data_IF_378217206213
#
_entry.id   IF_378217206213
#
_cell.length_a   1.000
_cell.length_b   1.000
_cell.length_c   1.000
_cell.angle_alpha   90.00
_cell.angle_beta   90.00
_cell.angle_gamma   90.00
#
_symmetry.space_group_name_H-M   'P 1'
#
loop_
_entity.id
_entity.type
_entity.pdbx_description
1 polymer ?
#
# COMPACT_ATOMS: atom_id res chain seq x y z
N UNK A 1 11.60 15.32 -35.78
CA UNK A 1 11.94 15.04 -34.51
C UNK A 1 11.35 14.05 -33.84
N UNK A 2 12.34 12.71 -34.33
CA UNK A 2 11.84 11.47 -33.87
C UNK A 2 11.74 11.54 -32.24
N UNK A 3 10.65 10.81 -32.12
CA UNK A 3 10.49 10.91 -29.92
C UNK A 3 11.57 9.69 -29.86
N UNK A 4 12.34 9.68 -29.81
CA UNK A 4 13.24 9.44 -28.15
C UNK A 4 12.31 8.12 -27.84
N UNK A 5 12.42 6.33 -27.54
CA UNK A 5 11.36 6.04 -27.34
C UNK A 5 12.37 5.53 -25.75
N UNK A 6 12.33 6.40 -24.94
CA UNK A 6 12.69 6.75 -23.47
C UNK A 6 11.96 6.22 -22.68
N UNK A 7 12.16 4.27 -22.61
CA UNK A 7 11.27 4.06 -21.42
C UNK A 7 10.16 3.07 -21.71
N UNK A 8 9.35 2.48 -20.68
CA UNK A 8 8.22 1.38 -20.90
C UNK A 8 7.12 2.06 -21.29
N UNK A 9 7.02 1.79 -22.28
CA UNK A 9 5.32 2.13 -23.04
C UNK A 9 4.21 1.60 -21.86
N UNK A 10 2.95 2.04 -22.31
CA UNK A 10 2.09 2.50 -21.07
C UNK A 10 1.14 1.15 -21.07
N UNK A 11 0.82 0.12 -22.34
CA UNK A 11 0.74 -1.73 -22.01
C UNK A 11 1.52 -2.38 -21.57
N UNK A 12 2.84 -2.14 -22.22
CA UNK A 12 3.97 -2.91 -21.42
C UNK A 12 4.10 -2.93 -19.98
N UNK A 13 3.94 -1.26 -19.06
CA UNK A 13 4.00 -1.37 -18.44
C UNK A 13 2.53 -2.01 -17.18
N UNK A 14 1.58 -1.82 -17.77
CA UNK A 14 0.06 -2.42 -17.38
C UNK A 14 0.20 -4.22 -17.42
N UNK A 15 0.81 -4.65 -18.44
CA UNK A 15 1.01 -6.28 -18.44
C UNK A 15 2.26 -6.27 -17.85
N UNK A 16 3.17 -5.73 -17.13
CA UNK A 16 3.91 -5.99 -16.51
C UNK A 16 3.77 -6.08 -15.19
N UNK A 17 2.92 -5.02 -14.79
CA UNK A 17 2.42 -5.31 -13.06
C UNK A 17 1.14 -6.14 -12.74
N UNK A 18 0.45 -6.95 -14.07
CA UNK A 18 -0.51 -7.82 -14.22
C UNK A 18 -2.18 -6.91 -13.77
N UNK A 19 -2.02 -5.81 -14.82
CA UNK A 19 -2.72 -5.28 -14.49
C UNK A 19 -3.81 -6.35 -15.06
N UNK A 20 -5.29 -6.15 -14.84
CA UNK A 20 -6.56 -7.18 -15.89
C UNK A 20 -6.70 -6.34 -16.87
N UNK A 21 -6.94 -7.16 -17.80
CA UNK A 21 -7.64 -6.68 -19.38
C UNK A 21 -8.48 -6.34 -19.44
N UNK A 22 -9.41 -6.35 -18.79
CA UNK A 22 -10.82 -4.89 -18.80
C UNK A 22 -10.41 -3.79 -18.23
N UNK A 23 -9.43 -4.08 -17.26
CA UNK A 23 -9.18 -2.61 -16.70
C UNK A 23 -8.46 -1.48 -18.08
N UNK A 24 -7.56 -2.53 -18.62
CA UNK A 24 -6.58 -2.09 -19.58
C UNK A 24 -7.46 -1.71 -20.47
N UNK A 25 -8.42 -2.07 -21.11
CA UNK A 25 -9.74 -1.89 -22.30
C UNK A 25 -10.29 -0.46 -21.85
N UNK A 26 -10.46 -0.24 -20.23
CA UNK A 26 -11.40 0.88 -19.57
C UNK A 26 -10.20 2.23 -19.69
N UNK A 27 -8.59 1.63 -19.52
CA UNK A 27 -7.67 2.72 -19.42
C UNK A 27 -7.81 3.62 -20.96
N UNK A 28 -7.92 2.25 -21.69
CA UNK A 28 -7.56 2.77 -23.36
C UNK A 28 -8.74 3.92 -23.50
N UNK A 29 -10.09 3.56 -23.02
CA UNK A 29 -11.14 4.88 -23.26
C UNK A 29 -10.88 6.11 -22.71
N UNK A 30 -10.36 5.86 -21.30
CA UNK A 30 -10.10 7.19 -20.38
C UNK A 30 -9.22 7.74 -21.00
N UNK A 31 -7.70 7.31 -21.62
CA UNK A 31 -7.16 7.85 -22.34
C UNK A 31 -7.29 9.00 -23.28
N UNK A 32 -8.36 9.05 -23.74
CA UNK A 32 -8.92 9.47 -24.95
C UNK A 32 -9.61 10.92 -24.02
N UNK A 33 -10.04 10.59 -22.99
CA UNK A 33 -10.50 11.75 -22.24
C UNK A 33 -10.00 12.18 -21.17
N UNK A 34 -8.52 12.47 -20.74
CA UNK A 34 -7.71 12.81 -20.14
C UNK A 34 -6.76 13.85 -21.00
N UNK A 35 -6.89 14.86 -21.27
CA UNK A 35 -5.93 15.88 -21.06
C UNK A 35 -4.54 15.83 -20.25
N UNK A 36 -3.18 15.01 -20.57
CA UNK A 36 -2.44 14.96 -19.85
C UNK A 36 -1.21 15.64 -19.98
N UNK A 37 -1.76 17.30 -20.77
CA UNK A 37 -1.05 18.91 -20.83
C UNK A 37 -1.35 19.69 -19.77
N UNK A 38 -2.91 19.44 -19.55
CA UNK A 38 -3.50 19.98 -18.79
C UNK A 38 -3.53 19.57 -17.15
N UNK A 39 -3.30 18.66 -17.20
CA UNK A 39 -2.43 17.42 -15.75
C UNK A 39 -1.37 17.32 -15.40
N UNK A 40 -0.71 17.63 -16.95
CA UNK A 40 1.08 18.10 -16.47
C UNK A 40 1.64 18.25 -14.84
N UNK A 41 1.05 19.50 -14.38
CA UNK A 41 1.48 19.95 -12.77
C UNK A 41 1.24 18.81 -11.79
N UNK A 42 -0.07 18.33 -12.15
CA UNK A 42 0.04 17.57 -11.14
C UNK A 42 0.45 16.17 -11.15
N UNK A 43 0.86 15.41 -12.12
CA UNK A 43 1.39 14.39 -12.35
C UNK A 43 3.02 15.15 -11.55
N UNK A 44 3.99 15.99 -12.44
CA UNK A 44 5.14 15.95 -11.48
C UNK A 44 5.11 16.03 -10.09
N UNK A 45 3.94 16.82 -10.05
CA UNK A 45 3.76 17.04 -8.34
C UNK A 45 3.60 15.88 -7.61
N UNK A 46 2.97 14.79 -8.12
CA UNK A 46 2.23 13.59 -7.69
C UNK A 46 4.19 12.60 -7.52
N UNK A 47 4.93 12.71 -8.93
CA UNK A 47 6.28 12.39 -8.62
C UNK A 47 7.34 13.20 -7.50
N UNK A 48 6.95 13.88 -6.99
CA UNK A 48 8.42 14.67 -6.10
C UNK A 48 7.76 14.27 -4.59
N UNK A 49 7.84 13.33 -3.56
CA UNK A 49 7.88 12.94 -2.08
C UNK A 49 7.20 14.26 -1.71
N UNK A 50 7.56 15.44 -1.83
CA UNK A 50 7.41 16.44 -0.73
C UNK A 50 5.84 17.18 -1.20
N UNK A 51 5.39 16.86 -2.53
CA UNK A 51 4.06 17.93 -3.11
C UNK A 51 3.22 16.88 -3.13
N UNK A 52 3.26 15.16 -3.08
CA UNK A 52 2.69 14.16 -3.58
C UNK A 52 1.40 14.20 -2.98
N UNK A 53 1.10 14.33 -1.87
CA UNK A 53 -0.11 14.51 -1.31
C UNK A 53 -0.93 15.55 -1.84
N UNK A 54 -0.34 16.84 -1.87
CA UNK A 54 -1.90 17.82 -2.55
C UNK A 54 -1.70 18.24 -4.04
N UNK A 55 -0.71 17.11 -4.35
CA UNK A 55 -0.90 17.36 -6.02
C UNK A 55 -1.83 16.21 -6.23
N UNK A 56 -2.07 15.08 -5.55
CA UNK A 56 -2.99 13.89 -5.56
C UNK A 56 -4.45 15.10 -5.47
N UNK A 57 -4.89 15.52 -4.07
CA UNK A 57 -5.75 16.42 -3.86
C UNK A 57 -6.26 17.34 -5.06
N UNK A 58 -5.30 18.20 -5.78
CA UNK A 58 -5.77 18.80 -6.47
C UNK A 58 -5.54 18.43 -7.89
N UNK A 59 -5.34 17.12 -8.34
CA UNK A 59 -5.47 16.38 -9.06
C UNK A 59 -7.66 15.52 -9.06
N UNK A 60 -7.28 15.90 -8.27
CA UNK A 60 -8.73 14.54 -7.78
C UNK A 60 -10.07 15.64 -7.84
N UNK A 61 -9.81 17.28 -7.39
CA UNK A 61 -10.48 18.31 -7.61
C UNK A 61 -10.69 18.53 -8.72
N UNK A 62 -9.59 18.46 -9.94
CA UNK A 62 -9.63 19.01 -11.26
C UNK A 62 -10.09 17.71 -12.25
N UNK A 63 -10.78 16.74 -11.78
CA UNK A 63 -11.39 16.03 -12.47
C UNK A 63 -13.26 16.54 -12.11
N UNK A 64 -13.46 16.96 -11.28
CA UNK A 64 -14.72 17.17 -10.83
C UNK A 64 -15.54 15.92 -10.57
N UNK A 65 -15.71 14.92 -11.73
CA UNK A 65 -16.57 13.71 -11.74
C UNK A 65 -15.32 12.69 -12.57
N UNK A 66 -15.48 12.05 -11.12
CA UNK A 66 -14.17 11.00 -11.23
C UNK A 66 -15.12 9.29 -10.49
N UNK A 67 -15.93 8.90 -10.93
CA UNK A 67 -17.19 8.00 -9.97
C UNK A 67 -16.11 6.78 -9.45
N UNK A 68 -15.49 6.01 -10.38
CA UNK A 68 -14.95 5.06 -10.66
C UNK A 68 -12.96 5.00 -10.31
N UNK A 69 -12.60 6.21 -10.27
CA UNK A 69 -11.28 7.18 -10.41
C UNK A 69 -10.26 6.26 -11.09
N UNK A 70 -11.48 5.82 -12.29
CA UNK A 70 -10.60 5.41 -13.69
C UNK A 70 -9.43 7.00 -13.56
N UNK A 71 -9.80 8.16 -14.19
CA UNK A 71 -9.12 9.62 -14.55
C UNK A 71 -7.73 9.51 -13.50
N UNK A 72 -7.86 9.13 -11.88
CA UNK A 72 -6.94 9.11 -11.09
C UNK A 72 -5.89 8.12 -11.55
N UNK A 73 -6.68 6.56 -11.60
CA UNK A 73 -5.71 5.56 -11.74
C UNK A 73 -4.57 5.89 -13.60
N UNK A 74 -5.60 6.41 -14.46
CA UNK A 74 -5.06 6.62 -15.73
C UNK A 74 -3.28 7.14 -15.18
N UNK A 75 -3.82 8.47 -14.57
CA UNK A 75 -2.88 9.72 -14.36
C UNK A 75 -1.64 8.96 -13.01
N UNK A 76 -1.92 8.33 -12.44
CA UNK A 76 -1.11 7.64 -11.53
C UNK A 76 -0.47 6.49 -12.28
N UNK A 77 -1.04 5.79 -13.25
CA UNK A 77 -0.16 4.88 -14.15
C UNK A 77 0.62 5.44 -15.01
N UNK A 78 -0.04 6.60 -15.54
CA UNK A 78 1.25 7.88 -16.03
C UNK A 78 2.96 8.10 -15.38
N UNK A 79 2.29 8.70 -13.99
CA UNK A 79 3.19 8.99 -13.09
C UNK A 79 4.34 7.62 -12.98
N UNK A 80 3.50 6.00 -12.84
CA UNK A 80 4.47 5.02 -12.22
C UNK A 80 5.27 4.97 -13.70
N UNK A 81 4.88 4.78 -14.87
CA UNK A 81 5.48 4.85 -16.45
C UNK A 81 6.55 5.81 -16.00
N UNK A 82 6.55 6.83 -15.94
CA UNK A 82 7.32 8.07 -16.27
C UNK A 82 8.70 7.40 -14.94
N UNK A 83 8.15 7.09 -13.46
CA UNK A 83 9.26 7.01 -12.72
C UNK A 83 10.25 5.50 -12.99
N UNK A 84 9.80 4.63 -13.83
CA UNK A 84 10.55 3.42 -14.48
C UNK A 84 11.78 4.23 -14.56
N UNK A 85 12.20 5.22 -15.78
CA UNK A 85 13.30 5.78 -15.55
C UNK A 85 14.20 5.65 -14.63
N UNK A 86 13.54 6.30 -13.49
CA UNK A 86 13.96 6.71 -12.05
C UNK A 86 14.34 5.60 -11.27
N UNK A 87 13.85 4.80 -11.66
CA UNK A 87 14.71 3.39 -10.76
C UNK A 87 15.62 2.65 -11.36
N UNK A 88 15.48 3.28 -13.27
CA UNK A 88 17.00 2.74 -13.87
C UNK A 88 17.76 3.54 -13.65
N UNK A 89 17.79 4.69 -13.53
CA UNK A 89 18.71 5.72 -13.41
C UNK A 89 19.63 5.45 -11.69
N UNK A 90 18.78 5.24 -11.07
CA UNK A 90 18.90 4.89 -9.71
C UNK A 90 19.80 3.39 -9.48
N UNK A 91 19.47 2.68 -10.79
CA UNK A 91 20.08 1.33 -10.61
C UNK A 91 19.57 0.45 -9.77
N UNK A 92 18.05 0.76 -9.52
CA UNK A 92 17.25 0.00 -8.49
C UNK A 92 16.27 -1.80 -9.46
N UNK A 93 17.08 -2.36 -8.46
CA UNK A 93 16.27 -3.57 -9.32
C UNK A 93 14.64 -3.45 -10.31
N UNK A 94 14.65 -4.04 -11.08
CA UNK A 94 13.64 -3.97 -11.91
C UNK A 94 12.52 -5.06 -11.73
N UNK A 95 12.64 -5.74 -10.15
CA UNK A 95 11.67 -6.65 -9.53
C UNK A 95 11.34 -5.56 -8.34
N UNK A 96 11.75 -4.74 -8.23
CA UNK A 96 11.45 -4.00 -6.96
C UNK A 96 10.40 -2.52 -6.77
N UNK A 97 10.80 -2.30 -8.71
CA UNK A 97 9.87 -1.86 -9.02
C UNK A 97 8.45 -2.21 -9.50
N UNK A 98 8.27 -3.98 -9.94
CA UNK A 98 7.34 -4.31 -10.50
C UNK A 98 6.47 -4.50 -9.23
N UNK A 99 7.00 -5.15 -8.07
CA UNK A 99 6.49 -5.17 -6.87
C UNK A 99 5.70 -4.54 -6.26
N UNK A 100 6.50 -2.85 -6.09
CA UNK A 100 6.11 -1.94 -5.95
C UNK A 100 4.52 -1.30 -6.49
N UNK A 101 4.43 -1.38 -8.23
CA UNK A 101 3.83 -0.79 -8.57
C UNK A 101 2.69 -2.08 -8.64
N UNK A 102 2.76 -2.84 -8.54
CA UNK A 102 1.46 -4.01 -8.22
C UNK A 102 0.10 -3.27 -6.93
N UNK A 103 0.63 -2.51 -6.43
CA UNK A 103 -0.83 -2.18 -5.86
C UNK A 103 -1.71 -2.15 -6.27
N UNK A 104 -1.52 -1.20 -7.86
CA UNK A 104 -2.78 -1.05 -8.28
C UNK A 104 -3.84 -2.03 -8.73
N UNK A 105 -2.81 -2.94 -9.35
CA UNK A 105 -3.14 -4.71 -9.51
C UNK A 105 -3.94 -5.17 -8.18
N UNK A 106 -3.76 -5.45 -7.30
CA UNK A 106 -4.18 -5.59 -5.48
C UNK A 106 -5.44 -4.87 -5.48
N UNK A 107 -5.18 -3.43 -5.45
CA UNK A 107 -6.03 -2.92 -4.82
C UNK A 107 -7.29 -2.67 -5.82
N UNK A 108 -7.22 -2.88 -7.13
CA UNK A 108 -8.31 -3.28 -7.92
C UNK A 108 -9.00 -4.58 -7.85
N UNK A 109 -7.99 -5.77 -7.45
CA UNK A 109 -8.64 -6.73 -6.91
C UNK A 109 -9.14 -7.10 -5.80
N UNK A 110 -9.12 -6.47 -4.58
CA UNK A 110 -9.85 -6.11 -3.52
C UNK A 110 -11.21 -5.61 -3.44
N UNK A 111 -10.29 -4.26 -4.82
CA UNK A 111 -12.23 -3.73 -4.87
C UNK A 111 -13.30 -4.80 -5.47
N UNK A 112 -12.75 -5.51 -6.32
CA UNK A 112 -13.45 -6.70 -7.13
C UNK A 112 -14.30 -7.49 -6.01
N UNK A 113 -13.35 -8.21 -5.37
CA UNK A 113 -13.73 -9.27 -4.20
C UNK A 113 -14.52 -8.80 -3.51
N UNK A 114 -14.28 -7.51 -2.57
CA UNK A 114 -15.52 -6.45 -1.87
C UNK A 114 -16.94 -6.30 -2.46
N UNK A 115 -16.79 -5.47 -3.94
CA UNK A 115 -17.58 -4.85 -4.28
C UNK A 115 -18.18 -5.60 -5.55
N UNK A 116 -18.01 -6.79 -5.78
CA UNK A 116 -18.20 -7.76 -7.04
C UNK A 116 -18.21 -6.56 -8.37
N UNK A 117 -17.13 -5.78 -8.33
CA UNK A 117 -17.30 -4.57 -9.69
C UNK A 117 -15.70 -4.64 -9.46
N UNK A 118 -14.99 -4.30 -10.43
CA UNK A 118 -13.58 -3.80 -11.03
C UNK A 118 -13.63 -2.05 -10.73
N UNK A 119 -13.01 -1.33 -9.81
CA UNK A 119 -12.71 0.17 -9.65
C UNK A 119 -11.56 0.45 -9.11
N UNK A 120 -11.07 1.87 -9.07
CA UNK A 120 -10.29 1.87 -8.02
C UNK A 120 -10.45 3.48 -7.04
N UNK A 121 -10.07 2.72 -6.14
CA UNK A 121 -10.53 3.59 -4.19
C UNK A 121 -9.47 3.91 -4.01
N UNK A 122 -8.26 3.40 -4.13
CA UNK A 122 -6.96 3.98 -3.42
C UNK A 122 -5.83 4.89 -3.90
N UNK A 123 -6.46 5.80 -5.09
CA UNK A 123 -5.36 7.22 -5.35
C UNK A 123 -5.13 7.92 -4.03
N UNK A 124 -5.52 7.88 -3.15
CA UNK A 124 -4.89 8.47 -1.65
C UNK A 124 -3.98 7.78 -0.72
N UNK A 125 -3.50 6.43 -1.50
CA UNK A 125 -3.05 5.81 -1.05
C UNK A 125 -1.95 5.76 -1.91
N UNK A 126 -1.73 5.30 -3.09
CA UNK A 126 -0.79 5.33 -4.19
C UNK A 126 -0.02 6.23 -4.74
N UNK A 127 -0.29 7.40 -4.43
CA UNK A 127 0.20 8.66 -4.44
C UNK A 127 2.11 8.25 -3.94
N UNK A 128 1.64 7.67 -3.50
CA UNK A 128 3.49 7.18 -2.36
C UNK A 128 3.98 6.37 -2.70
N UNK A 129 3.50 5.52 -3.54
CA UNK A 129 4.02 4.90 -4.30
C UNK A 129 4.51 5.82 -6.02
N UNK A 130 4.05 6.19 -6.16
CA UNK A 130 4.44 6.92 -7.22
C UNK A 130 5.61 8.02 -7.25
N UNK A 131 5.37 8.39 -5.74
CA UNK A 131 6.61 9.62 -5.62
C UNK A 131 7.84 8.66 -5.05
N UNK A 132 7.91 7.85 -4.96
CA UNK A 132 9.16 6.90 -4.72
C UNK A 132 9.23 7.11 -2.90
N UNK A 133 7.83 7.06 -2.74
CA UNK A 133 8.04 6.97 -0.92
C UNK A 133 8.00 5.61 -0.07
N UNK A 134 6.97 4.82 -0.63
CA UNK A 134 6.70 4.02 -0.26
C UNK A 134 7.26 2.48 -1.42
N UNK A 135 8.06 1.26 -0.86
CA UNK A 135 8.77 0.28 -1.78
C UNK A 135 8.17 -0.80 -1.31
N UNK A 136 7.56 -1.80 -2.08
CA UNK A 136 7.53 -3.15 -1.65
C UNK A 136 8.98 -3.80 -1.82
N UNK A 137 9.72 -4.56 -0.45
CA UNK A 137 10.46 -5.14 -0.75
C UNK A 137 10.07 -6.72 -0.09
N UNK A 138 10.32 -7.69 -0.83
CA UNK A 138 9.70 -9.13 -0.34
C UNK A 138 8.06 -9.15 0.55
N UNK A 139 7.58 -9.49 1.42
CA UNK A 139 6.48 -9.34 2.10
C UNK A 139 5.88 -8.29 2.66
N UNK A 140 6.33 -7.50 3.02
CA UNK A 140 6.25 -6.02 3.39
C UNK A 140 6.50 -4.27 2.29
N UNK A 141 5.53 -3.53 2.26
CA UNK A 141 5.89 -2.27 2.18
C UNK A 141 6.69 -1.46 3.21
N UNK A 142 7.51 -0.49 2.91
CA UNK A 142 8.58 0.42 3.62
C UNK A 142 8.34 1.55 3.25
N UNK A 143 7.97 2.93 3.91
CA UNK A 143 7.84 3.60 3.84
C UNK A 143 8.70 5.01 4.71
N UNK A 144 9.17 5.95 3.66
CA UNK A 144 9.97 7.03 4.58
C UNK A 144 9.26 8.07 5.32
N UNK A 145 9.46 7.96 6.72
CA UNK A 145 8.82 8.39 7.45
C UNK A 145 9.49 9.32 8.68
N UNK A 146 8.86 10.40 9.09
CA UNK A 146 9.32 10.67 10.87
C UNK A 146 8.65 10.77 11.77
N UNK A 147 8.99 10.20 12.97
CA UNK A 147 8.35 9.93 14.10
C UNK A 147 9.49 10.44 15.28
N UNK A 148 8.82 11.67 15.84
CA UNK A 148 8.80 12.21 17.06
C UNK A 148 10.41 13.23 16.54
N UNK A 149 10.38 13.68 15.06
CA UNK A 149 11.27 14.52 14.88
C UNK A 149 12.77 13.30 14.59
N UNK A 150 12.51 12.19 14.40
CA UNK A 150 13.59 11.48 13.91
C UNK A 150 12.92 10.67 12.49
N UNK A 151 14.49 10.13 11.93
CA UNK A 151 13.96 9.93 10.69
C UNK A 151 13.45 8.30 11.11
N UNK A 152 12.33 7.41 10.64
CA UNK A 152 11.73 5.78 10.65
C UNK A 152 11.42 5.56 9.40
N UNK A 153 11.98 4.23 8.94
CA UNK A 153 10.83 3.52 8.02
C UNK A 153 9.74 2.70 8.93
N UNK A 154 8.48 3.58 7.80
CA UNK A 154 7.12 3.36 8.17
C UNK A 154 6.73 1.28 7.77
N UNK A 155 6.27 0.36 8.38
CA UNK A 155 6.07 -0.93 7.83
C UNK A 155 4.48 -0.60 7.40
N UNK A 156 4.20 -1.27 5.98
CA UNK A 156 2.92 -1.69 5.70
C UNK A 156 3.02 -3.06 5.67
N UNK A 157 1.65 -3.42 5.93
CA UNK A 157 1.60 -4.52 5.68
C UNK A 157 0.55 -5.24 3.94
N UNK A 158 0.77 -5.50 3.40
CA UNK A 158 -0.16 -5.66 2.31
C UNK A 158 -1.13 -7.10 2.15
N UNK A 159 -2.22 -6.72 2.03
CA UNK A 159 -3.53 -8.24 2.19
C UNK A 159 -2.81 -9.58 1.42
N UNK A 160 -1.75 -9.51 0.87
CA UNK A 160 -1.31 -10.42 0.39
C UNK A 160 0.36 -11.09 0.79
N UNK A 161 0.77 -9.97 1.82
CA UNK A 161 1.84 -10.30 2.98
C UNK A 161 1.85 -11.76 3.19
N UNK A 162 3.09 -12.44 2.76
CA UNK A 162 3.44 -13.71 3.77
C UNK A 162 3.79 -13.36 5.09
N UNK A 163 3.77 -13.39 6.21
CA UNK A 163 3.73 -12.97 7.78
C UNK A 163 4.26 -14.49 8.30
N UNK A 164 4.85 -15.23 7.59
CA UNK A 164 6.11 -16.20 8.19
C UNK A 164 7.09 -15.54 8.51
N UNK A 165 7.44 -16.30 9.85
CA UNK A 165 8.72 -15.93 10.50
C UNK A 165 10.15 -15.59 9.00
N UNK A 166 9.81 -16.67 8.19
CA UNK A 166 11.19 -16.86 7.33
C UNK A 166 10.90 -15.85 6.53
N UNK A 167 9.87 -15.17 5.39
CA UNK A 167 9.27 -14.45 4.65
C UNK A 167 9.57 -12.87 5.48
N UNK A 168 8.95 -12.56 6.41
CA UNK A 168 9.28 -11.24 6.99
C UNK A 168 10.88 -11.16 7.60
N UNK A 169 11.56 -11.95 8.06
CA UNK A 169 13.09 -11.84 7.91
C UNK A 169 13.69 -11.96 6.84
N UNK A 170 13.54 -12.40 5.46
CA UNK A 170 13.94 -12.18 4.38
C UNK A 170 13.56 -10.88 3.89
N UNK A 171 12.32 -10.19 4.05
CA UNK A 171 12.22 -9.05 4.32
C UNK A 171 12.69 -7.99 4.48
N UNK A 172 12.92 -7.79 5.91
CA UNK A 172 13.93 -7.13 6.36
C UNK A 172 15.19 -6.74 6.25
N UNK A 173 15.62 -8.02 5.88
CA UNK A 173 17.05 -8.27 4.95
C UNK A 173 17.31 -7.73 3.66
N UNK A 174 16.31 -7.85 3.27
CA UNK A 174 16.14 -6.85 1.44
C UNK A 174 16.10 -5.61 1.80
N UNK A 175 15.13 -5.61 2.96
CA UNK A 175 15.01 -3.93 3.16
C UNK A 175 16.75 -2.92 3.22
N UNK A 176 16.94 -3.70 4.32
CA UNK A 176 18.54 -3.14 4.83
C UNK A 176 19.39 -3.06 3.72
N UNK A 177 19.59 -3.91 3.09
CA UNK A 177 20.40 -3.79 1.58
C UNK A 177 19.92 -2.81 0.87
N UNK A 178 18.62 -2.57 0.55
CA UNK A 178 17.97 -2.07 -0.14
C UNK A 178 18.24 -0.42 0.26
N UNK A 179 18.04 -0.29 1.06
CA UNK A 179 18.66 1.51 1.59
C UNK A 179 19.49 1.52 1.94
N UNK A 180 20.68 0.76 2.56
CA UNK A 180 22.04 0.72 2.41
C UNK A 180 22.89 1.05 1.10
N UNK A 181 22.17 0.45 0.17
CA UNK A 181 22.52 1.04 -1.25
C UNK A 181 21.92 2.05 -2.33
N UNK A 182 21.02 1.95 -1.87
CA UNK A 182 20.28 3.28 -2.63
C UNK A 182 19.51 4.48 -2.25
N UNK A 183 19.59 4.20 -0.83
CA UNK A 183 19.28 5.98 0.13
C UNK A 183 20.02 5.92 1.34
N UNK A 184 21.46 5.71 0.90
CA UNK A 184 22.63 5.63 2.57
C UNK A 184 22.54 7.08 3.16
N UNK A 185 22.36 8.06 2.86
CA UNK A 185 21.75 9.58 3.11
C UNK A 185 20.59 9.50 4.27
N UNK A 186 19.26 8.60 3.82
CA UNK A 186 18.36 8.43 4.89
C UNK A 186 18.89 7.14 5.80
N UNK A 187 19.42 7.96 6.65
CA UNK A 187 19.83 7.17 8.69
C UNK A 187 18.20 6.96 9.25
N UNK A 188 18.07 5.64 9.54
CA UNK A 188 17.18 5.55 10.50
C UNK A 188 17.14 4.62 11.48
N UNK A 189 16.79 5.06 12.76
CA UNK A 189 17.18 3.98 13.73
C UNK A 189 16.11 2.79 13.99
N UNK A 190 14.98 3.10 13.49
CA UNK A 190 13.66 2.53 14.17
C UNK A 190 12.47 2.05 12.58
N UNK A 191 12.22 0.97 12.94
CA UNK A 191 10.79 0.91 12.24
C UNK A 191 9.46 1.06 13.13
N UNK A 192 8.44 1.58 12.14
CA UNK A 192 7.47 1.88 12.90
C UNK A 192 5.85 0.94 12.18
N UNK A 193 5.37 0.54 13.20
CA UNK A 193 3.68 -0.27 12.09
C UNK A 193 2.51 0.36 12.90
N UNK A 194 1.93 0.90 12.18
CA UNK A 194 0.39 1.28 12.65
C UNK A 194 -0.15 0.35 11.95
N UNK A 195 -1.50 -0.85 12.71
CA UNK A 195 -2.18 -1.37 11.66
C UNK A 195 -3.27 -2.20 12.83
N UNK A 196 -3.98 -2.76 12.34
CA UNK A 196 -5.03 -3.26 13.26
C UNK A 196 -4.86 -4.72 13.63
N UNK A 197 -3.50 -5.09 12.60
CA UNK A 197 -2.79 -6.58 13.00
C UNK A 197 -1.94 -6.47 14.07
N UNK A 198 -1.42 -5.11 14.71
CA UNK A 198 -0.85 -4.96 16.00
C UNK A 198 -2.05 -4.75 16.83
N UNK A 199 -3.10 -4.83 16.31
CA UNK A 199 -3.89 -4.85 18.05
C UNK A 199 -3.76 -5.94 18.79
N UNK A 200 -3.51 -5.42 20.28
CA UNK A 200 -3.09 -6.36 21.00
C UNK A 200 -4.57 -7.58 21.52
N UNK A 201 -5.36 -6.92 21.24
CA UNK A 201 -7.51 -7.45 21.29
C UNK A 201 -7.13 -8.86 20.49
N UNK A 202 -6.44 -8.62 19.43
CA UNK A 202 -6.28 -10.06 18.62
C UNK A 202 -5.92 -11.51 19.02
N UNK A 203 -4.66 -11.10 20.10
CA UNK A 203 -3.68 -12.21 20.91
C UNK A 203 -4.99 -13.53 21.46
N UNK A 204 -5.90 -12.82 22.20
CA UNK A 204 -6.59 -13.67 22.56
C UNK A 204 -7.43 -14.57 21.33
N UNK A 205 -7.40 -13.94 19.95
CA UNK A 205 -8.36 -14.25 19.08
C UNK A 205 -7.38 -15.32 18.23
N UNK A 206 -6.42 -15.41 18.47
CA UNK A 206 -5.28 -16.18 17.32
C UNK A 206 -4.58 -17.24 18.75
N UNK A 207 -4.27 -18.62 17.61
CA UNK A 207 -3.63 -19.41 17.85
C UNK A 207 -1.89 -19.16 18.20
N UNK A 208 -1.28 -19.87 19.48
CA UNK A 208 -0.30 -19.30 20.24
C UNK A 208 1.04 -19.61 18.81
N UNK A 209 0.53 -20.21 17.66
CA UNK A 209 1.48 -20.21 16.52
C UNK A 209 1.13 -19.86 15.58
N UNK A 210 0.11 -18.55 15.23
CA UNK A 210 0.04 -17.60 14.87
C UNK A 210 1.05 -16.59 14.05
N UNK A 211 1.45 -16.74 12.67
CA UNK A 211 2.38 -15.37 11.77
C UNK A 211 2.29 -14.43 12.66
N UNK A 212 0.54 -13.51 12.57
CA UNK A 212 0.16 -12.34 13.51
C UNK A 212 0.69 -11.85 14.32
N UNK A 213 0.80 -13.13 15.55
CA UNK A 213 1.00 -12.94 16.83
C UNK A 213 2.89 -12.63 16.77
N UNK A 214 3.55 -13.59 15.98
CA UNK A 214 5.11 -14.27 15.66
C UNK A 214 5.46 -12.38 15.22
N UNK A 215 4.64 -11.75 14.40
CA UNK A 215 4.95 -10.49 13.70
C UNK A 215 4.89 -9.65 14.51
N UNK A 216 3.71 -9.57 15.83
CA UNK A 216 3.43 -8.49 16.41
C UNK A 216 4.17 -8.36 17.77
N UNK A 217 5.02 -9.83 18.45
CA UNK A 217 5.96 -9.97 19.31
C UNK A 217 7.32 -8.99 18.36
N UNK A 218 7.74 -8.76 17.72
CA UNK A 218 9.00 -7.53 17.09
C UNK A 218 8.80 -6.11 17.68
N UNK A 219 7.51 -6.04 17.86
CA UNK A 219 7.11 -4.29 18.21
C UNK A 219 6.71 -4.23 19.41
N UNK A 220 6.92 -3.06 20.25
CA UNK A 220 7.17 -2.43 21.29
C UNK A 220 5.57 -1.95 20.98
N UNK A 221 4.10 -2.08 21.95
CA UNK A 221 3.21 -1.37 21.39
C UNK A 221 3.14 -0.16 21.99
N UNK A 222 3.23 1.05 21.35
CA UNK A 222 3.29 2.40 22.33
C UNK A 222 2.10 2.81 22.28
N UNK A 223 0.30 3.15 21.50
CA UNK A 223 -0.43 3.25 21.51
C UNK A 223 -1.25 2.45 20.98
N UNK A 224 -2.54 2.20 21.55
CA UNK A 224 -3.22 1.39 20.90
C UNK A 224 -4.86 3.08 20.52
N UNK A 225 -5.39 2.28 19.58
CA UNK A 225 -6.83 2.81 19.05
C UNK A 225 -7.75 1.97 19.01
N UNK A 226 -8.85 2.00 20.09
CA UNK A 226 -9.48 1.05 20.12
C UNK A 226 -11.10 1.55 19.23
N UNK A 227 -11.36 2.67 18.76
CA UNK A 227 -12.00 3.45 17.99
C UNK A 227 -11.96 2.74 16.43
N UNK A 228 -10.78 2.90 16.15
CA UNK A 228 -10.57 2.60 14.72
C UNK A 228 -11.39 0.85 14.11
N UNK A 229 -11.85 1.64 13.27
CA UNK A 229 -12.90 -0.15 12.58
C UNK A 229 -12.48 -0.08 11.35
N UNK A 230 -11.09 0.04 10.59
CA UNK A 230 -10.54 -0.48 8.87
C UNK A 230 -10.46 -1.66 9.72
N UNK A 231 -10.36 -2.50 10.48
CA UNK A 231 -10.27 -3.85 10.96
C UNK A 231 -11.41 -4.83 9.97
N UNK A 232 -12.62 -4.14 10.17
CA UNK A 232 -13.83 -4.76 9.68
C UNK A 232 -13.34 -5.07 8.38
N UNK A 233 -13.22 -3.92 7.43
CA UNK A 233 -12.96 -4.02 6.51
C UNK A 233 -12.36 -5.34 5.80
N UNK A 234 -11.27 -5.25 6.30
CA UNK A 234 -10.07 -6.43 6.19
C UNK A 234 -10.07 -7.54 6.44
N UNK A 235 -10.87 -7.88 8.10
CA UNK A 235 -11.54 -8.92 8.46
C UNK A 235 -12.43 -9.79 7.43
N UNK A 236 -13.25 -9.08 7.35
CA UNK A 236 -14.74 -9.72 6.53
C UNK A 236 -15.11 -9.17 5.49
N UNK A 237 -14.57 -8.29 4.36
CA UNK A 237 -14.75 -7.72 3.56
C UNK A 237 -15.34 -7.29 2.97
N UNK A 238 -16.43 -6.37 4.00
CA UNK A 238 -17.37 -6.21 3.94
C UNK A 238 -16.68 -4.65 4.55
N UNK A 239 -18.19 -3.08 3.94
CA UNK A 239 -18.06 -1.46 4.40
C UNK A 239 -17.45 -2.03 6.09
N UNK A 240 -17.18 -0.79 6.46
CA UNK A 240 -16.93 -0.56 8.24
C UNK A 240 -17.97 -0.55 9.01
N UNK A 241 -18.72 -0.03 8.25
CA UNK A 241 -20.51 0.38 8.90
C UNK A 241 -21.09 -0.89 9.09
N UNK A 242 -21.14 -2.23 8.31
CA UNK A 242 -21.76 -3.18 8.67
C UNK A 242 -22.61 -3.51 9.89
N UNK A 243 -23.82 -3.66 10.00
CA UNK A 243 -23.85 -4.12 11.12
C UNK A 243 -23.68 -5.72 11.82
N UNK A 244 -23.04 -5.78 13.05
CA UNK A 244 -22.06 -6.59 13.55
C UNK A 244 -22.76 -8.10 13.45
N UNK A 245 -24.38 -8.03 13.30
CA UNK A 245 -25.21 -9.24 13.31
C UNK A 245 -25.06 -10.13 11.71
N UNK A 246 -24.69 -9.27 10.37
CA UNK A 246 -24.63 -9.80 9.45
C UNK A 246 -23.14 -9.82 9.08
N UNK A 247 -21.77 -9.74 9.60
CA UNK A 247 -20.75 -9.72 9.55
C UNK A 247 -20.44 -11.50 9.19
N UNK A 248 -19.71 -11.45 7.88
CA UNK A 248 -19.14 -13.04 7.45
C UNK A 248 -18.66 -14.08 8.61
N UNK A 249 -18.64 -14.97 8.59
CA UNK A 249 -18.35 -16.19 9.59
C UNK A 249 -17.52 -16.99 8.74
N UNK A 250 -16.60 -16.77 7.92
CA UNK A 250 -16.50 -18.12 6.90
C UNK A 250 -15.19 -19.17 7.37
N UNK A 251 -14.23 -17.75 8.24
CA UNK A 251 -12.83 -18.32 8.45
C UNK A 251 -13.27 -18.50 9.94
N UNK A 252 -11.87 -18.93 11.23
CA UNK A 252 -12.18 -18.81 12.27
C UNK A 252 -11.75 -17.41 12.74
N UNK A 253 -10.92 -16.51 12.11
CA UNK A 253 -10.87 -15.06 12.98
C UNK A 253 -12.11 -14.69 12.64
N UNK A 254 -12.69 -14.85 11.49
CA UNK A 254 -14.04 -13.80 11.36
C UNK A 254 -14.78 -14.45 12.34
N UNK A 255 -15.14 -15.52 12.66
CA UNK A 255 -16.38 -16.41 13.82
C UNK A 255 -15.75 -15.13 15.33
N UNK A 256 -14.53 -15.57 15.87
CA UNK A 256 -14.03 -14.77 16.91
C UNK A 256 -14.32 -13.17 16.91
N UNK A 257 -13.42 -12.86 16.04
CA UNK A 257 -13.76 -11.20 16.09
C UNK A 257 -15.30 -10.89 16.18
N UNK A 258 -16.32 -11.38 15.12
CA UNK A 258 -17.34 -11.19 15.57
C UNK A 258 -18.45 -11.12 16.63
N UNK A 259 -17.89 -12.40 17.20
CA UNK A 259 -18.40 -13.01 18.78
C UNK A 259 -18.04 -11.87 19.90
N UNK A 260 -16.47 -11.14 19.74
CA UNK A 260 -15.93 -10.30 20.43
C UNK A 260 -17.16 -8.81 20.27
N UNK A 261 -17.28 -8.48 19.11
CA UNK A 261 -17.87 -7.32 18.97
C UNK A 261 -19.35 -7.69 19.07
N UNK A 262 -20.20 -8.48 19.03
CA UNK A 262 -21.64 -8.97 19.89
C UNK A 262 -21.63 -8.81 21.16
N UNK A 263 -20.46 -8.99 21.74
CA UNK A 263 -19.85 -8.67 23.51
C UNK A 263 -19.48 -7.81 23.42
N UNK A 264 -19.42 -6.73 22.62
CA UNK A 264 -19.21 -5.53 23.11
C UNK A 264 -17.67 -4.85 22.92
N UNK A 265 -17.17 -5.82 22.61
CA UNK A 265 -15.67 -6.10 22.51
C UNK A 265 -14.76 -4.85 21.21
N UNK A 266 -14.17 -4.54 20.91
CA UNK A 266 -13.34 -4.37 19.78
C UNK A 266 -12.34 -4.65 19.54
N UNK A 267 -11.63 -4.37 18.18
CA UNK A 267 -10.14 -5.11 17.78
C UNK A 267 -9.33 -3.80 17.82
N UNK A 268 -9.76 -2.38 16.81
CA UNK A 268 -8.93 -1.76 17.27
C UNK A 268 -8.06 -1.73 15.87
N UNK A 269 -7.27 -0.76 16.20
CA UNK A 269 -5.58 -1.19 15.27
C UNK A 269 -4.47 -0.45 16.71
N UNK A 270 -3.29 -0.39 16.50
CA UNK A 270 -2.39 -0.06 17.66
C UNK A 270 -0.70 -0.03 16.65
N UNK A 271 -0.29 1.30 17.11
CA UNK A 271 0.69 1.74 16.83
C UNK A 271 2.07 1.09 17.31
N UNK A 272 3.37 0.49 16.92
CA UNK A 272 4.29 -0.01 17.35
C UNK A 272 5.66 0.44 17.04
N UNK A 273 6.96 -0.06 18.19
CA UNK A 273 8.15 0.55 17.46
C UNK A 273 8.72 -0.73 17.55
N UNK A 274 9.43 -0.88 16.47
CA UNK A 274 10.97 -1.77 16.80
C UNK A 274 12.51 -1.26 16.46
N UNK A 275 13.14 -1.10 17.14
CA UNK A 275 14.62 -0.87 16.88
C UNK A 275 14.89 -1.20 15.79
N UNK A 276 15.91 -0.91 14.79
CA UNK A 276 16.77 -0.93 13.36
C UNK A 276 17.55 -1.65 14.32
N UNK A 277 17.89 -2.94 14.29
CA UNK A 277 19.46 -3.77 14.65
C UNK A 277 19.87 -4.10 13.08
N UNK A 278 20.68 -3.62 12.63
CA UNK A 278 21.77 -4.32 11.70
C UNK A 278 21.81 -6.43 11.48
N UNK A 279 21.03 -6.38 10.87
CA UNK A 279 21.20 -8.28 10.71
C UNK A 279 22.45 -8.33 10.19
N UNK A 280 23.23 -8.97 10.99
CA UNK A 280 25.30 -8.96 10.94
C UNK A 280 25.03 -10.67 9.99
#
# INVERSE_FOLDING_TARGET
>A
MDRINDGLNAREMYELIGLQPEIIEKLEVIGDQVDLIQAEKYLDGMMNIDTAQQSYRDLKAFFEEDTDQLKMLYCQLECARRLFRRYEEKEIPKNIYVDTMRCFTRFIEECREKNGRMFFDRGWWTYRQVSMNIFRIGALEYQFKEYEGEKVIGLHIPSDADLSGESVDASFRQAELFFGTYYKEYEYSRYTCNSWLMAPALSPLLSGGSNILSFQNRFDIIREDREDKEYIEWVFQVPADTEYTDLPQRTSLQRKVRELLLQGGTVGSAFGIMDYEPYS
#
